data_IF_256055724672
#
_entry.id   IF_256055724672
#
_cell.length_a   1.000
_cell.length_b   1.000
_cell.length_c   1.000
_cell.angle_alpha   90.00
_cell.angle_beta   90.00
_cell.angle_gamma   90.00
#
_symmetry.space_group_name_H-M   'P 1'
#
loop_
_entity.id
_entity.type
_entity.pdbx_description
1 polymer ?
#
# COMPACT_ATOMS: atom_id res chain seq x y z
N UNK A 1 -12.68 21.38 -4.41
CA UNK A 1 -13.52 21.28 -3.58
C UNK A 1 -12.40 20.61 -1.89
N UNK A 2 -13.30 21.11 -0.75
CA UNK A 2 -12.50 20.58 0.70
C UNK A 2 -13.40 20.52 1.48
N UNK A 3 -13.33 19.80 2.18
CA UNK A 3 -14.04 18.84 3.63
C UNK A 3 -13.41 17.57 4.15
N UNK A 4 -13.66 17.64 4.96
CA UNK A 4 -13.73 15.92 5.48
C UNK A 4 -14.56 14.86 5.38
N UNK A 5 -13.50 13.75 4.72
CA UNK A 5 -13.99 12.57 4.66
C UNK A 5 -14.93 11.65 5.77
N UNK A 6 -14.96 12.44 6.91
CA UNK A 6 -15.61 11.69 7.80
C UNK A 6 -17.44 12.36 7.93
N UNK A 7 -17.64 13.44 6.94
CA UNK A 7 -18.86 14.08 7.01
C UNK A 7 -19.59 13.39 5.56
N UNK A 8 -20.53 12.71 5.91
CA UNK A 8 -20.92 11.95 4.43
C UNK A 8 -21.86 13.10 3.49
N UNK A 9 -22.34 14.28 4.35
CA UNK A 9 -22.47 15.60 2.68
C UNK A 9 -21.30 15.83 1.98
N UNK A 10 -20.28 15.77 2.50
CA UNK A 10 -19.00 16.52 1.78
C UNK A 10 -18.75 14.83 0.97
N UNK A 11 -18.98 13.63 1.54
CA UNK A 11 -18.38 12.57 0.56
C UNK A 11 -19.65 12.52 -0.62
N UNK A 12 -20.80 12.96 -0.51
CA UNK A 12 -21.58 12.58 -1.40
C UNK A 12 -21.60 13.36 -2.37
N UNK A 13 -21.03 14.74 -2.20
CA UNK A 13 -20.83 15.70 -2.89
C UNK A 13 -19.55 15.41 -3.85
N UNK A 14 -18.43 15.12 -2.80
CA UNK A 14 -17.57 14.48 -3.82
C UNK A 14 -17.33 13.43 -5.03
N UNK A 15 -18.64 12.38 -4.66
CA UNK A 15 -18.81 11.35 -5.52
C UNK A 15 -20.40 11.46 -6.54
N UNK A 16 -20.73 12.45 -6.27
CA UNK A 16 -21.87 13.05 -7.52
C UNK A 16 -21.46 13.23 -9.00
N UNK A 17 -21.75 11.75 -9.65
CA UNK A 17 -21.18 12.12 -10.98
C UNK A 17 -20.00 11.38 -11.19
N UNK A 18 -19.41 10.71 -10.45
CA UNK A 18 -17.99 9.72 -10.17
C UNK A 18 -18.41 8.15 -11.33
N UNK A 19 -17.69 8.01 -11.94
CA UNK A 19 -17.69 6.59 -12.08
C UNK A 19 -16.41 5.74 -11.33
N UNK A 20 -15.39 6.22 -11.10
CA UNK A 20 -14.67 5.46 -10.56
C UNK A 20 -13.46 6.47 -9.56
N UNK A 21 -13.32 6.39 -8.62
CA UNK A 21 -12.74 7.11 -7.67
C UNK A 21 -11.70 6.72 -7.22
N UNK A 22 -11.01 7.18 -7.47
CA UNK A 22 -9.19 6.62 -7.30
C UNK A 22 -8.82 6.88 -5.48
N UNK A 23 -9.16 6.50 -4.35
CA UNK A 23 -8.72 6.77 -3.16
C UNK A 23 -7.54 7.00 -2.25
N UNK A 24 -6.85 7.94 -2.35
CA UNK A 24 -5.19 7.99 -1.92
C UNK A 24 -5.55 9.05 -0.75
N UNK A 25 -6.68 9.53 -0.01
CA UNK A 25 -6.64 9.91 0.76
C UNK A 25 -6.81 9.04 2.18
N UNK A 26 -6.17 9.86 3.84
CA UNK A 26 -6.05 8.88 4.77
C UNK A 26 -4.76 9.69 5.47
N UNK A 27 -4.58 9.11 6.65
CA UNK A 27 -3.27 9.20 6.97
C UNK A 27 -1.81 7.76 6.13
N UNK A 28 -1.16 8.91 6.08
CA UNK A 28 0.16 7.68 4.91
C UNK A 28 0.62 7.14 5.73
N UNK A 29 0.98 7.69 6.70
CA UNK A 29 2.38 6.82 7.74
C UNK A 29 1.81 6.77 9.11
N UNK A 30 2.79 5.66 10.06
CA UNK A 30 2.59 5.46 11.17
C UNK A 30 1.96 6.31 12.25
N UNK A 31 0.86 6.67 12.74
CA UNK A 31 0.41 7.73 13.71
C UNK A 31 -0.04 6.37 14.90
N UNK A 32 -0.78 7.63 15.83
CA UNK A 32 -1.25 6.82 17.14
C UNK A 32 -2.72 6.31 16.47
N UNK A 33 -3.26 5.12 17.10
CA UNK A 33 -4.47 4.47 16.64
C UNK A 33 -5.46 5.43 17.03
N UNK A 34 -5.98 6.45 17.49
CA UNK A 34 -7.02 6.81 17.09
C UNK A 34 -6.94 7.66 16.02
N UNK A 35 -5.79 8.29 15.41
CA UNK A 35 -5.43 9.29 14.15
C UNK A 35 -6.15 8.16 13.35
N UNK A 36 -5.41 6.55 13.28
CA UNK A 36 -5.49 5.81 12.25
C UNK A 36 -7.07 5.68 11.75
N UNK A 37 -7.85 5.50 13.11
CA UNK A 37 -9.25 5.15 13.49
C UNK A 37 -9.74 5.90 12.58
N UNK A 38 -10.21 7.42 12.82
CA UNK A 38 -10.33 8.08 12.46
C UNK A 38 -10.20 8.54 10.65
N UNK A 39 -9.09 8.52 10.49
CA UNK A 39 -8.58 9.03 8.84
C UNK A 39 -8.52 7.75 8.16
N UNK A 40 -8.35 6.50 8.55
CA UNK A 40 -8.39 5.26 7.62
C UNK A 40 -9.47 4.38 7.81
N UNK A 41 -10.23 4.70 8.91
CA UNK A 41 -11.61 3.29 9.08
C UNK A 41 -12.94 4.54 9.01
N UNK A 42 -12.69 5.23 10.10
CA UNK A 42 -14.24 5.97 10.08
C UNK A 42 -14.72 6.93 8.55
N UNK A 43 -13.28 7.49 8.01
CA UNK A 43 -13.26 7.95 6.61
C UNK A 43 -13.73 7.42 5.58
N UNK A 44 -13.27 5.86 5.50
CA UNK A 44 -13.05 4.86 4.53
C UNK A 44 -14.29 4.58 4.45
N UNK A 45 -15.14 4.22 5.40
CA UNK A 45 -16.66 3.68 5.72
C UNK A 45 -17.11 4.75 4.97
N UNK A 46 -17.21 5.90 5.42
CA UNK A 46 -18.15 6.59 4.72
C UNK A 46 -18.19 7.16 3.17
N UNK A 47 -16.54 6.87 2.74
CA UNK A 47 -16.18 6.79 1.31
C UNK A 47 -16.93 5.99 0.43
N UNK A 48 -16.94 4.55 1.15
CA UNK A 48 -17.77 3.35 0.51
C UNK A 48 -19.16 3.59 0.74
N UNK A 49 -19.54 4.15 2.12
CA UNK A 49 -21.29 4.52 1.86
C UNK A 49 -21.87 5.74 0.73
N UNK A 50 -20.87 6.44 0.51
CA UNK A 50 -20.76 7.50 -0.75
C UNK A 50 -20.77 6.72 -1.86
N UNK A 51 -19.59 6.20 -2.42
CA UNK A 51 -19.78 5.13 -3.37
C UNK A 51 -20.98 4.38 -3.42
N UNK A 52 -21.84 4.00 -2.84
CA UNK A 52 -23.20 2.80 -2.78
C UNK A 52 -24.25 4.01 -3.00
N UNK A 53 -24.18 4.99 -2.27
CA UNK A 53 -25.56 5.90 -2.42
C UNK A 53 -25.61 6.73 -4.05
N UNK A 54 -24.05 7.15 -4.30
CA UNK A 54 -23.99 7.76 -5.30
C UNK A 54 -23.69 7.16 -6.78
N UNK A 55 -23.75 5.55 -6.76
CA UNK A 55 -23.60 4.61 -7.60
C UNK A 55 -22.62 4.51 -8.47
N UNK A 56 -20.99 5.00 -7.08
CA UNK A 56 -19.90 4.56 -8.15
C UNK A 56 -19.42 3.21 -8.47
N UNK A 57 -19.25 3.23 -9.65
CA UNK A 57 -19.01 1.99 -10.39
C UNK A 57 -17.83 0.97 -9.89
N UNK A 58 -16.25 1.73 -9.27
CA UNK A 58 -15.29 1.24 -8.94
C UNK A 58 -14.59 2.04 -8.50
N UNK A 59 -13.69 1.30 -7.14
CA UNK A 59 -12.87 2.30 -6.09
C UNK A 59 -11.17 2.13 -6.19
N UNK A 60 -10.27 2.34 -6.51
CA UNK A 60 -8.56 2.16 -6.74
C UNK A 60 -8.61 2.71 -4.84
N UNK A 61 -8.21 1.63 -4.06
CA UNK A 61 -7.87 2.19 -2.63
C UNK A 61 -6.27 2.35 -2.98
N UNK A 62 -5.22 2.98 -2.41
CA UNK A 62 -5.02 2.39 -2.02
C UNK A 62 -3.85 1.83 -0.69
N UNK A 63 -4.23 0.74 -0.57
CA UNK A 63 -3.72 -0.06 0.30
C UNK A 63 -1.98 -0.11 0.47
N UNK A 64 -0.91 -0.62 0.83
CA UNK A 64 0.29 -0.57 1.24
C UNK A 64 1.13 -1.84 1.26
N UNK A 65 2.37 -1.86 0.98
CA UNK A 65 3.26 -2.77 1.62
C UNK A 65 3.32 -3.42 2.55
N UNK A 66 3.05 -1.99 3.35
CA UNK A 66 3.08 -2.06 5.18
C UNK A 66 1.95 -3.15 5.76
N UNK A 67 1.11 -3.70 4.53
CA UNK A 67 0.41 -4.70 5.08
C UNK A 67 1.03 -6.32 5.29
N UNK A 68 1.48 -6.26 4.47
CA UNK A 68 3.07 -7.14 4.42
C UNK A 68 4.29 -6.93 5.06
N UNK A 69 4.30 -6.29 6.02
CA UNK A 69 5.74 -5.34 6.27
C UNK A 69 6.59 -6.12 7.06
N UNK A 70 6.07 -7.13 8.07
CA UNK A 70 6.65 -8.16 8.87
C UNK A 70 6.90 -9.39 7.92
N UNK A 71 6.78 -9.33 6.72
CA UNK A 71 7.54 -10.74 6.05
C UNK A 71 9.18 -10.35 6.08
N UNK A 72 10.00 -11.57 6.16
CA UNK A 72 11.61 -10.90 6.15
C UNK A 72 11.93 -10.53 4.59
N UNK A 73 12.77 -9.71 3.63
CA UNK A 73 13.49 -9.55 2.75
C UNK A 73 13.73 -10.52 1.87
N UNK A 74 14.01 -11.93 2.60
CA UNK A 74 14.37 -12.66 1.84
C UNK A 74 13.59 -14.03 1.31
N UNK A 75 11.54 -13.38 1.32
CA UNK A 75 10.64 -14.37 0.85
C UNK A 75 9.50 -13.48 0.08
N UNK A 76 10.11 -13.78 -1.41
CA UNK A 76 9.55 -13.64 -1.84
C UNK A 76 7.65 -14.01 -1.95
N UNK A 77 6.94 -12.81 -2.27
CA UNK A 77 5.81 -12.87 -2.25
C UNK A 77 4.66 -12.82 -3.23
N UNK A 78 3.74 -13.73 -3.15
CA UNK A 78 2.61 -14.04 -4.03
C UNK A 78 1.18 -13.01 -3.47
N UNK A 79 0.67 -12.73 -3.93
CA UNK A 79 -0.85 -11.66 -3.51
C UNK A 79 -1.36 -12.51 -2.47
N UNK A 80 -1.64 -13.97 -2.42
CA UNK A 80 -2.74 -14.81 -2.04
C UNK A 80 -1.35 -14.98 -0.48
N UNK A 81 -0.34 -14.34 -0.09
CA UNK A 81 -0.06 -14.61 1.43
C UNK A 81 -0.71 -13.99 1.97
N UNK A 82 -0.26 -14.44 3.40
CA UNK A 82 -1.26 -14.01 4.18
C UNK A 82 -0.91 -12.56 5.08
N UNK A 83 -1.59 -11.87 5.71
CA UNK A 83 -1.45 -10.58 5.91
C UNK A 83 -0.33 -10.47 7.01
N UNK A 84 0.81 -9.74 7.31
CA UNK A 84 1.43 -9.77 8.39
C UNK A 84 1.87 -8.21 8.33
N UNK A 85 0.84 -7.17 8.92
CA UNK A 85 1.35 -5.74 9.08
C UNK A 85 2.58 -5.41 9.98
N UNK A 86 3.07 -3.91 10.26
CA UNK A 86 4.17 -3.79 10.48
C UNK A 86 4.01 -2.41 11.55
N UNK A 87 2.38 -1.80 11.63
CA UNK A 87 1.96 -0.98 12.87
C UNK A 87 0.38 -0.92 12.41
N UNK A 88 0.17 0.03 13.04
CA UNK A 88 -1.84 0.97 12.94
C UNK A 88 -1.94 1.06 11.58
N UNK A 89 -0.62 1.89 10.69
CA UNK A 89 -0.91 1.90 9.32
C UNK A 89 -1.14 1.18 8.83
N UNK A 90 -0.31 0.06 8.16
CA UNK A 90 -0.45 -1.05 7.98
C UNK A 90 -1.34 -1.68 8.15
N UNK A 91 -2.01 -1.90 9.37
CA UNK A 91 -2.92 -2.56 9.92
C UNK A 91 -4.56 -2.29 9.56
N UNK A 92 -4.31 -0.75 9.30
CA UNK A 92 -5.59 0.03 8.80
C UNK A 92 -6.24 -0.44 7.09
N UNK A 93 -4.84 -0.55 6.10
CA UNK A 93 -4.86 -0.67 5.12
C UNK A 93 -5.05 -2.38 4.86
N UNK A 94 -5.18 -3.10 5.71
CA UNK A 94 -5.77 -4.72 6.10
C UNK A 94 -7.09 -4.20 6.15
N UNK A 95 -7.70 -4.01 7.01
CA UNK A 95 -8.54 -3.50 7.31
C UNK A 95 -9.60 -2.76 5.83
N UNK A 96 -9.06 -1.94 5.01
CA UNK A 96 -9.33 -1.31 4.07
C UNK A 96 -9.72 -2.29 3.10
N UNK A 97 -8.79 -3.63 2.70
CA UNK A 97 -8.81 -4.59 1.81
C UNK A 97 -10.15 -5.02 2.64
N UNK A 98 -10.88 -6.06 3.40
CA UNK A 98 -11.35 -6.95 3.85
C UNK A 98 -12.69 -5.77 3.97
N UNK A 99 -12.95 -4.44 4.26
CA UNK A 99 -14.10 -3.38 3.85
C UNK A 99 -14.26 -3.44 2.10
N UNK A 100 -13.26 -3.27 1.25
CA UNK A 100 -13.24 -3.19 0.02
C UNK A 100 -14.24 -4.63 -0.88
N UNK A 101 -13.83 -6.01 -0.25
CA UNK A 101 -13.89 -6.73 -0.28
C UNK A 101 -15.29 -7.05 0.02
N UNK A 102 -15.71 -6.95 1.09
CA UNK A 102 -17.13 -7.22 1.62
C UNK A 102 -18.36 -6.19 0.87
N UNK A 103 -18.00 -4.99 0.33
CA UNK A 103 -18.11 -4.08 -0.24
C UNK A 103 -18.96 -4.39 -2.44
N UNK A 104 -17.69 -5.00 -2.62
CA UNK A 104 -17.82 -5.91 -3.48
C UNK A 104 -19.25 -7.20 -3.48
N UNK A 105 -18.97 -7.89 -2.46
CA UNK A 105 -19.41 -9.10 -2.29
C UNK A 105 -21.19 -8.56 -2.16
N UNK A 106 -21.41 -7.62 -1.15
CA UNK A 106 -22.86 -7.53 -0.89
C UNK A 106 -23.67 -5.79 -1.88
N UNK A 107 -22.37 -5.10 -2.36
CA UNK A 107 -22.92 -4.27 -3.33
C UNK A 107 -22.78 -3.77 -4.62
N UNK A 108 -21.64 -4.63 -4.97
CA UNK A 108 -21.16 -4.81 -6.24
C UNK A 108 -20.34 -3.88 -6.68
N UNK A 109 -19.79 -2.63 -5.63
CA UNK A 109 -18.68 -1.66 -5.97
C UNK A 109 -17.54 -2.72 -6.04
N UNK A 110 -17.15 -2.34 -7.42
CA UNK A 110 -15.39 -3.12 -7.48
C UNK A 110 -14.61 -2.35 -6.80
N UNK A 111 -13.15 -3.11 -6.43
CA UNK A 111 -12.24 -2.70 -6.05
C UNK A 111 -11.19 -3.06 -6.47
N UNK A 112 -10.39 -2.38 -6.38
CA UNK A 112 -8.46 -2.41 -6.92
C UNK A 112 -8.05 -2.19 -5.54
N UNK A 113 -7.43 -3.15 -4.90
CA UNK A 113 -6.47 -2.63 -3.27
C UNK A 113 -5.01 -3.04 -4.38
N UNK A 114 -4.47 -1.49 -4.24
CA UNK A 114 -3.29 -1.13 -4.74
C UNK A 114 -2.02 -1.44 -3.55
N UNK A 115 -1.59 -2.64 -2.84
CA UNK A 115 -0.49 -2.94 -2.12
C UNK A 115 1.21 -1.41 -2.64
N UNK A 116 0.74 -0.41 -2.70
CA UNK A 116 1.61 0.44 -3.26
C UNK A 116 3.26 0.18 -2.37
N UNK A 117 4.54 0.13 -3.01
CA UNK A 117 5.69 -0.03 -2.76
C UNK A 117 6.38 1.21 -2.72
N UNK A 118 6.87 1.76 -3.17
CA UNK A 118 7.73 3.10 -2.84
C UNK A 118 7.72 4.01 -3.92
N UNK A 119 6.52 4.71 -3.95
CA UNK A 119 6.00 5.67 -5.37
C UNK A 119 6.78 6.97 -4.82
N UNK A 120 7.81 6.87 -5.52
CA UNK A 120 8.79 8.33 -5.85
C UNK A 120 9.45 8.85 -6.80
N UNK A 121 10.05 9.31 -7.18
CA UNK A 121 10.42 10.31 -8.39
C UNK A 121 11.51 8.93 -9.01
N UNK A 122 13.00 8.82 -7.89
CA UNK A 122 13.47 7.98 -7.83
C UNK A 122 13.80 6.98 -7.13
N UNK A 123 14.76 5.73 -7.12
CA UNK A 123 14.98 5.05 -5.52
C UNK A 123 16.50 6.08 -4.94
N UNK A 124 15.97 5.90 -3.80
CA UNK A 124 17.06 6.94 -2.61
C UNK A 124 17.95 5.78 -1.89
N UNK A 125 17.17 4.42 -1.53
CA UNK A 125 17.79 3.49 -0.69
C UNK A 125 17.72 1.85 -0.85
N UNK A 126 18.97 1.54 -0.30
CA UNK A 126 18.88 0.09 -0.93
C UNK A 126 17.52 -0.92 -1.01
N UNK A 127 16.92 -1.13 -0.18
CA UNK A 127 14.95 -1.06 0.24
C UNK A 127 14.33 -0.58 -1.22
N UNK A 128 14.60 0.53 -1.76
CA UNK A 128 13.86 0.98 -3.26
C UNK A 128 14.19 0.17 -4.15
N UNK A 129 15.31 -0.42 -4.08
CA UNK A 129 15.32 -1.34 -5.50
C UNK A 129 14.87 -2.58 -5.42
N UNK A 130 13.69 -2.81 -4.62
CA UNK A 130 12.95 -3.93 -4.85
C UNK A 130 11.76 -3.50 -4.45
N UNK A 131 11.32 -2.41 -4.17
CA UNK A 131 9.83 -1.51 -3.61
C UNK A 131 9.33 -0.39 -4.90
N UNK A 132 10.33 0.28 -4.99
CA UNK A 132 10.31 1.47 -6.35
C UNK A 132 8.62 1.68 -7.50
N UNK A 133 7.99 2.11 -7.50
CA UNK A 133 6.64 2.34 -8.15
C UNK A 133 7.05 3.83 -8.91
N UNK A 134 7.58 3.42 -9.66
CA UNK A 134 7.88 4.93 -10.54
C UNK A 134 7.09 5.58 -11.05
N UNK A 135 6.78 7.23 -11.32
CA UNK A 135 5.85 7.94 -11.55
C UNK A 135 5.28 7.34 -12.76
N UNK A 136 5.87 6.88 -13.87
CA UNK A 136 5.42 6.83 -15.62
C UNK A 136 4.85 5.75 -15.23
N UNK A 137 5.17 4.17 -14.44
CA UNK A 137 4.11 2.95 -14.53
C UNK A 137 3.57 3.27 -13.62
N UNK A 138 3.27 3.81 -12.28
CA UNK A 138 1.98 4.74 -11.74
C UNK A 138 0.80 5.10 -12.53
N UNK A 139 1.41 6.44 -12.93
CA UNK A 139 -0.17 6.47 -14.12
C UNK A 139 -0.35 5.69 -14.76
N UNK A 140 0.58 4.64 -15.63
CA UNK A 140 0.20 2.95 -16.51
C UNK A 140 -0.95 2.82 -15.88
N UNK A 141 -0.32 2.32 -15.06
CA UNK A 141 -0.94 1.72 -13.38
C UNK A 141 -2.30 2.18 -13.65
N UNK A 142 -2.77 3.14 -13.19
CA UNK A 142 -4.10 3.71 -12.86
C UNK A 142 -5.05 4.29 -14.07
N UNK A 143 -4.17 4.15 -15.48
CA UNK A 143 -5.15 4.13 -16.71
C UNK A 143 -5.95 2.97 -16.73
N UNK A 144 -5.22 1.81 -16.52
CA UNK A 144 -5.54 0.56 -16.48
C UNK A 144 -6.76 0.15 -15.27
N UNK A 145 -6.48 0.35 -14.61
CA UNK A 145 -7.84 0.14 -13.38
C UNK A 145 -8.70 1.36 -13.35
N UNK A 146 -8.58 2.30 -14.49
CA UNK A 146 -9.68 3.37 -15.27
C UNK A 146 -10.35 2.46 -16.09
N UNK A 147 -9.64 1.67 -17.07
CA UNK A 147 -10.42 1.22 -18.13
C UNK A 147 -10.86 -0.40 -18.33
N UNK A 148 -10.33 -0.66 -16.79
CA UNK A 148 -10.76 -2.24 -16.60
C UNK A 148 -11.98 -2.88 -16.99
N UNK A 149 -12.64 -3.17 -18.11
CA UNK A 149 -14.22 -3.34 -17.94
C UNK A 149 -14.86 -4.40 -16.82
N UNK A 150 -14.34 -5.59 -16.03
CA UNK A 150 -14.65 -6.37 -14.91
C UNK A 150 -13.59 -6.82 -14.13
N UNK A 151 -13.46 -5.63 -13.14
CA UNK A 151 -12.30 -6.65 -12.28
C UNK A 151 -13.19 -7.16 -11.02
N UNK A 152 -14.37 -6.83 -10.22
CA UNK A 152 -14.87 -7.18 -9.23
C UNK A 152 -13.77 -6.65 -8.17
N UNK A 153 -13.40 -7.55 -6.73
CA UNK A 153 -12.17 -7.50 -6.15
C UNK A 153 -10.97 -7.73 -6.67
N UNK A 154 -10.08 -7.25 -6.34
CA UNK A 154 -8.85 -8.23 -6.93
C UNK A 154 -7.76 -6.79 -5.59
N UNK A 155 -6.72 -7.39 -5.17
CA UNK A 155 -5.24 -7.15 -4.39
C UNK A 155 -4.26 -6.71 -5.86
N UNK A 156 -3.26 -6.31 -5.73
CA UNK A 156 -2.35 -5.86 -6.94
C UNK A 156 -0.80 -5.32 -6.17
N UNK A 157 -0.25 -5.54 -6.65
CA UNK A 157 1.39 -4.80 -6.19
C UNK A 157 1.34 -3.65 -6.62
N UNK A 158 1.79 -2.97 -6.42
CA UNK A 158 1.62 -1.30 -6.79
C UNK A 158 3.30 -0.69 -6.52
N UNK A 159 4.11 -1.55 -8.02
CA UNK A 159 5.58 -1.79 -8.07
C UNK A 159 5.79 -2.02 -9.67
N UNK A 160 7.04 -1.33 -9.65
CA UNK A 160 7.45 -1.40 -11.39
C UNK A 160 8.35 -2.69 -11.71
N UNK A 161 9.05 -2.34 -12.75
CA UNK A 161 9.61 -4.27 -13.34
C UNK A 161 11.15 -4.22 -12.56
N UNK A 162 10.94 -4.00 -11.43
CA UNK A 162 12.63 -3.90 -10.52
C UNK A 162 12.90 -5.38 -10.65
N UNK A 163 14.27 -5.80 -10.72
CA UNK A 163 14.84 -6.68 -11.00
C UNK A 163 14.92 -7.72 -10.17
N UNK A 164 14.85 -6.50 -8.51
CA UNK A 164 14.97 -7.35 -7.19
C UNK A 164 13.91 -6.96 -6.31
N UNK A 165 12.76 -7.24 -7.62
CA UNK A 165 11.14 -7.39 -6.68
C UNK A 165 10.97 -8.35 -5.79
N UNK A 166 10.24 -8.25 -4.24
CA UNK A 166 10.32 -9.01 -3.76
C UNK A 166 8.97 -9.66 -4.06
N UNK A 167 8.28 -9.40 -4.77
CA UNK A 167 6.62 -9.09 -5.12
C UNK A 167 6.69 -9.95 -6.69
N UNK A 168 5.74 -11.02 -6.77
CA UNK A 168 5.46 -11.50 -8.06
C UNK A 168 4.08 -11.02 -8.31
N UNK A 169 4.21 -9.87 -9.29
CA UNK A 169 3.29 -9.05 -9.60
C UNK A 169 2.30 -9.94 -11.00
N UNK A 170 2.50 -10.97 -11.53
CA UNK A 170 2.05 -11.72 -12.76
C UNK A 170 0.65 -11.24 -12.34
N UNK A 171 -0.40 -10.90 -11.57
CA UNK A 171 -1.86 -10.91 -11.05
C UNK A 171 -2.14 -9.57 -11.95
N UNK A 172 -1.38 -8.51 -12.09
CA UNK A 172 -1.13 -7.52 -12.31
C UNK A 172 -1.95 -7.33 -13.99
N UNK A 173 -1.39 -8.40 -14.72
CA UNK A 173 -1.50 -8.82 -15.87
C UNK A 173 -2.85 -8.84 -16.41
N UNK A 174 -4.30 -9.10 -15.20
CA UNK A 174 -5.63 -9.38 -15.70
C UNK A 174 -5.79 -7.34 -15.42
N UNK A 175 -5.41 -6.73 -15.67
CA UNK A 175 -5.71 -5.38 -15.73
C UNK A 175 -4.74 -4.56 -16.82
N UNK A 176 -4.13 -5.52 -17.60
CA UNK A 176 -3.30 -5.07 -18.80
C UNK A 176 -2.31 -3.87 -18.53
N UNK A 177 -1.57 -4.22 -17.09
CA UNK A 177 -0.35 -3.39 -16.26
C UNK A 177 0.59 -4.34 -16.67
N UNK A 178 1.56 -3.38 -17.71
CA UNK A 178 2.98 -3.14 -18.42
C UNK A 178 3.92 -2.49 -17.47
N UNK A 179 4.62 -3.01 -16.49
CA UNK A 179 5.62 -1.60 -16.20
C UNK A 179 6.75 -1.87 -16.81
N UNK A 180 7.56 -0.49 -17.16
CA UNK A 180 8.49 -0.12 -18.02
C UNK A 180 9.69 0.10 -17.33
N UNK A 181 9.51 0.99 -15.92
CA UNK A 181 10.40 1.51 -15.07
C UNK A 181 11.30 0.26 -14.39
N UNK A 182 12.63 0.37 -14.35
CA UNK A 182 13.30 -0.95 -13.35
C UNK A 182 14.41 0.25 -12.78
N UNK A 183 14.17 -0.20 -11.01
CA UNK A 183 15.33 0.55 -10.06
C UNK A 183 16.49 0.16 -10.20
N UNK A 184 16.92 -0.84 -10.79
CA UNK A 184 18.09 -1.29 -11.35
C UNK A 184 19.05 -0.42 -12.11
N UNK A 185 18.79 0.72 -13.00
CA UNK A 185 18.98 1.40 -13.51
C UNK A 185 19.59 2.53 -12.40
N UNK A 186 19.43 2.69 -10.71
CA UNK A 186 20.15 3.60 -10.12
C UNK A 186 20.94 2.48 -9.06
N UNK A 187 20.53 1.16 -9.54
CA UNK A 187 21.19 0.06 -8.35
C UNK A 187 23.10 0.75 -8.10
N UNK A 188 23.86 1.20 -9.03
CA UNK A 188 24.87 1.54 -8.76
C UNK A 188 25.37 2.62 -7.95
N UNK A 189 24.25 4.05 -8.22
CA UNK A 189 24.89 5.24 -6.97
C UNK A 189 23.90 4.70 -5.77
N UNK A 190 22.93 3.98 -5.67
CA UNK A 190 22.13 3.81 -4.02
C UNK A 190 22.82 2.95 -3.21
N UNK A 191 23.67 1.55 -3.65
CA UNK A 191 24.54 0.83 -3.30
C UNK A 191 25.83 1.88 -2.65
N UNK A 192 26.48 2.74 -3.23
CA UNK A 192 27.57 3.56 -3.07
C UNK A 192 26.98 4.29 -1.79
N UNK A 193 26.14 4.32 -1.51
CA UNK A 193 25.48 5.39 -0.19
C UNK A 193 25.34 4.49 0.87
N UNK A 194 25.73 5.15 2.43
CA UNK A 194 25.09 4.38 3.34
C UNK A 194 23.69 3.41 3.37
N UNK A 195 23.11 2.51 3.94
CA UNK A 195 21.89 2.04 4.09
C UNK A 195 21.29 2.96 5.59
N UNK A 196 20.31 3.87 5.42
CA UNK A 196 19.38 4.43 5.59
C UNK A 196 18.64 3.43 7.22
N UNK A 197 18.59 2.12 6.51
CA UNK A 197 17.79 1.48 7.67
C UNK A 197 18.85 0.67 8.79
N UNK A 198 18.33 0.53 9.89
CA UNK A 198 19.00 -0.18 10.80
C UNK A 198 18.72 -1.72 10.33
N UNK A 199 19.34 -2.68 11.63
CA UNK A 199 19.33 -4.08 11.10
C UNK A 199 18.16 -4.67 11.38
N UNK A 200 17.22 -4.05 11.93
CA UNK A 200 15.83 -4.79 12.24
C UNK A 200 15.51 -4.00 10.77
N UNK A 201 14.51 -3.14 10.57
CA UNK A 201 14.60 -2.48 9.12
C UNK A 201 15.11 -3.04 7.82
N UNK A 202 16.50 -3.11 7.98
CA UNK A 202 16.67 -4.06 6.85
C UNK A 202 16.56 -5.59 6.11
N UNK A 203 15.76 -6.24 7.82
CA UNK A 203 15.45 -7.84 7.96
C UNK A 203 14.13 -7.88 7.54
N UNK A 204 13.39 -6.94 7.14
CA UNK A 204 12.14 -7.30 7.08
C UNK A 204 11.51 -6.14 5.69
N UNK A 205 10.18 -6.91 5.21
CA UNK A 205 9.88 -5.64 3.69
C UNK A 205 9.05 -4.26 3.95
N UNK A 206 8.44 -4.24 5.71
CA UNK A 206 8.34 -2.53 6.11
C UNK A 206 9.38 -1.45 6.14
N UNK A 207 10.78 -2.12 6.15
CA UNK A 207 11.95 -1.42 6.37
C UNK A 207 11.80 -0.37 7.41
N UNK A 208 12.23 0.95 7.43
CA UNK A 208 12.02 1.40 8.85
C UNK A 208 10.48 1.55 9.71
N UNK A 209 9.66 1.21 9.02
CA UNK A 209 8.23 0.96 9.98
C UNK A 209 8.19 -0.06 10.87
N UNK A 210 9.06 -1.11 10.57
CA UNK A 210 9.11 -2.31 11.51
C UNK A 210 9.53 -1.81 12.99
N UNK A 211 10.38 -0.95 13.09
CA UNK A 211 11.33 -0.76 13.92
C UNK A 211 10.38 0.54 15.51
N UNK A 212 9.15 0.86 14.83
CA UNK A 212 7.93 1.36 15.22
C UNK A 212 7.05 0.66 16.45
N UNK A 213 7.55 1.01 17.62
CA UNK A 213 6.79 0.54 19.12
C UNK A 213 7.22 -1.11 19.09
N UNK A 214 8.42 -1.71 18.18
CA UNK A 214 9.02 -2.48 18.11
C UNK A 214 9.67 -3.09 19.36
N UNK A 215 9.09 -4.24 20.45
CA UNK A 215 8.83 -4.67 21.57
C UNK A 215 9.40 -6.02 21.93
N UNK A 216 9.81 -6.72 20.63
CA UNK A 216 9.77 -8.39 20.70
C UNK A 216 11.41 -8.02 20.60
N UNK A 217 11.88 -9.15 22.20
CA UNK A 217 13.36 -9.50 22.52
C UNK A 217 13.32 -10.76 21.39
N UNK A 218 13.95 -10.31 19.95
CA UNK A 218 14.58 -11.76 19.09
C UNK A 218 15.83 -11.40 19.20
N UNK A 219 16.76 -12.78 19.54
CA UNK A 219 17.97 -12.87 19.08
C UNK A 219 18.17 -12.91 18.00
N UNK A 220 19.06 -11.88 17.64
CA UNK A 220 20.07 -11.95 16.04
C UNK A 220 20.43 -13.18 16.38
N UNK A 221 20.98 -13.43 14.78
CA UNK A 221 21.17 -14.49 14.63
C UNK A 221 23.73 -14.53 15.33
N UNK A 222 23.32 -13.42 15.46
CA UNK A 222 24.72 -13.19 16.40
C UNK A 222 24.27 -12.86 17.46
N UNK A 223 23.15 -12.82 18.39
CA UNK A 223 22.87 -12.78 19.76
C UNK A 223 22.82 -11.43 19.94
N UNK A 224 22.98 -10.46 18.85
CA UNK A 224 22.78 -8.65 19.26
C UNK A 224 21.57 -8.40 19.60
N UNK A 225 21.15 -7.85 20.82
CA UNK A 225 20.08 -7.26 21.33
C UNK A 225 19.15 -6.45 20.59
N UNK A 226 18.12 -6.11 20.48
CA UNK A 226 16.67 -5.49 19.26
C UNK A 226 17.10 -4.28 19.43
N UNK A 227 17.36 -3.00 18.32
CA UNK A 227 17.50 -1.89 19.29
C UNK A 227 16.34 -1.54 19.85
N UNK A 228 16.57 -0.12 20.38
CA UNK A 228 15.75 0.92 21.79
C UNK A 228 14.62 0.95 20.94
N UNK A 229 13.68 0.85 21.25
CA UNK A 229 11.99 1.16 21.22
C UNK A 229 11.88 2.49 20.44
N UNK A 230 11.28 2.79 19.27
CA UNK A 230 10.72 3.87 18.72
C UNK A 230 9.90 4.23 18.74
N UNK A 231 9.50 5.05 19.45
CA UNK A 231 7.83 5.45 20.17
C UNK A 231 7.36 6.26 18.89
N UNK A 232 6.07 6.17 18.25
CA UNK A 232 5.61 6.81 17.67
C UNK A 232 4.78 8.28 17.98
#
# INVERSE_FOLDING_TARGET
>A
MHGDLRDPAVVDRLLDGVDVLIHLAGTSVERPLPEIIDNNLLALVEVYEGARRQGVRRVVFASSNHAIGMYPVTEPLTLDCALRPDGFYGLSKVWGEALARMYWDKHGIESICVRIGSCLDRPTEPRHLSTWFGHCDLIHFLDRCIEAEDVGFMTVWGVSANTRSWWDNGGAERLGYQPTQNAEVYAAQVLAGPNPLDTLGQRYQGGSFVGLDYSRVDSGPDGSTAPAVRPI
#
